data_IF_841365625087
#
_entry.id   IF_841365625087
#
_cell.length_a   1.000
_cell.length_b   1.000
_cell.length_c   1.000
_cell.angle_alpha   90.00
_cell.angle_beta   90.00
_cell.angle_gamma   90.00
#
_symmetry.space_group_name_H-M   'P 1'
#
loop_
_entity.id
_entity.type
_entity.pdbx_description
1 polymer ?
#
# COMPACT_ATOMS: atom_id res chain seq x y z
N UNK A 1 -12.22 0.31 -2.91
CA UNK A 1 -10.64 0.35 -2.13
C UNK A 1 -10.60 0.12 -0.71
N UNK A 2 -9.25 -0.22 -0.56
CA UNK A 2 -9.47 0.20 0.97
C UNK A 2 -8.57 1.59 1.34
N UNK A 3 -8.35 1.99 2.80
CA UNK A 3 -7.27 2.86 3.13
C UNK A 3 -7.74 4.06 2.39
N UNK A 4 -9.17 4.12 1.77
CA UNK A 4 -9.36 5.41 0.67
C UNK A 4 -9.99 6.51 1.77
N UNK A 5 -10.00 6.46 2.57
CA UNK A 5 -10.40 8.18 3.71
C UNK A 5 -9.06 8.87 3.84
N UNK A 6 -7.92 8.37 3.61
CA UNK A 6 -6.56 9.35 3.85
C UNK A 6 -5.53 9.00 2.77
N UNK A 7 -4.88 9.93 2.97
CA UNK A 7 -3.27 9.61 2.63
C UNK A 7 -3.30 9.12 0.95
N UNK A 8 -2.39 7.93 0.30
CA UNK A 8 -2.57 7.54 -0.52
C UNK A 8 -3.89 7.43 -1.40
N UNK A 9 -4.56 6.09 -0.67
CA UNK A 9 -5.78 5.78 -0.79
C UNK A 9 -6.72 6.82 -1.24
N UNK A 10 -7.01 7.74 -0.56
CA UNK A 10 -7.94 9.01 -0.71
C UNK A 10 -7.26 9.98 -2.26
N UNK A 11 -6.12 10.37 -2.23
CA UNK A 11 -5.71 10.51 -3.72
C UNK A 11 -5.92 9.68 -4.77
N UNK A 12 -5.73 8.65 -4.41
CA UNK A 12 -6.15 7.66 -5.75
C UNK A 12 -7.77 7.86 -6.05
N UNK A 13 -8.51 7.65 -5.17
CA UNK A 13 -10.02 7.86 -4.91
C UNK A 13 -10.06 9.14 -5.50
N UNK A 14 -9.25 9.94 -5.19
CA UNK A 14 -9.62 11.38 -5.45
C UNK A 14 -9.42 11.76 -7.10
N UNK A 15 -8.38 10.94 -7.77
CA UNK A 15 -7.68 11.46 -9.65
C UNK A 15 -8.92 10.34 -10.02
N UNK A 16 -8.88 8.93 -9.69
CA UNK A 16 -10.20 8.22 -10.46
C UNK A 16 -11.74 8.62 -10.67
N UNK A 17 -11.99 9.60 -9.56
CA UNK A 17 -13.73 10.22 -9.46
C UNK A 17 -13.61 11.67 -10.25
N UNK A 18 -12.51 12.35 -10.25
CA UNK A 18 -11.64 13.33 -11.15
C UNK A 18 -11.94 12.87 -12.69
N UNK A 19 -11.56 11.72 -12.73
CA UNK A 19 -11.70 10.68 -14.49
C UNK A 19 -12.95 10.68 -14.89
N UNK A 20 -14.07 10.76 -14.19
CA UNK A 20 -15.49 10.09 -13.92
C UNK A 20 -15.51 8.48 -13.86
N UNK A 21 -14.97 8.46 -13.16
CA UNK A 21 -14.67 6.71 -12.80
C UNK A 21 -15.76 6.60 -11.35
N UNK A 22 -16.20 5.48 -11.47
CA UNK A 22 -16.98 5.16 -9.98
C UNK A 22 -15.93 4.39 -9.10
N UNK A 23 -15.98 5.35 -8.12
CA UNK A 23 -15.28 4.54 -7.31
C UNK A 23 -15.69 4.37 -5.71
N UNK A 24 -15.73 3.31 -4.79
CA UNK A 24 -15.65 3.02 -3.70
C UNK A 24 -14.62 2.85 -3.05
N UNK A 25 -14.96 3.57 -1.50
CA UNK A 25 -14.04 3.74 -0.53
C UNK A 25 -14.40 2.96 0.63
N UNK A 26 -13.52 1.90 0.94
CA UNK A 26 -13.65 1.38 2.45
C UNK A 26 -12.40 1.80 3.29
N UNK A 27 -12.81 1.86 4.68
CA UNK A 27 -11.94 2.59 5.20
C UNK A 27 -12.86 2.49 7.15
N UNK A 28 -12.02 2.50 7.96
CA UNK A 28 -12.69 2.44 9.09
C UNK A 28 -13.46 3.67 9.64
N UNK A 29 -12.53 4.88 8.82
CA UNK A 29 -12.91 6.32 9.09
C UNK A 29 -14.22 6.55 8.63
N UNK A 30 -15.43 7.05 9.25
CA UNK A 30 -16.70 7.77 8.93
C UNK A 30 -17.02 8.37 7.52
N UNK A 31 -15.35 9.19 6.56
CA UNK A 31 -15.52 9.20 5.35
C UNK A 31 -15.19 8.59 4.48
N UNK A 32 -15.44 7.13 4.51
CA UNK A 32 -15.54 6.37 3.19
C UNK A 32 -16.49 6.19 2.78
N UNK A 33 -16.83 5.32 1.98
CA UNK A 33 -17.88 5.08 1.26
C UNK A 33 -18.65 3.94 2.20
N UNK A 34 -17.77 3.02 3.04
CA UNK A 34 -18.33 1.70 3.70
C UNK A 34 -17.18 1.67 4.29
N UNK A 35 -18.23 1.92 5.74
CA UNK A 35 -17.14 1.74 7.16
C UNK A 35 -16.60 0.47 7.10
N UNK A 36 -15.41 -0.09 7.62
CA UNK A 36 -14.59 -1.77 6.77
C UNK A 36 -13.91 -1.45 7.53
N UNK A 37 -13.32 -2.33 8.72
CA UNK A 37 -12.53 -3.02 9.54
C UNK A 37 -11.63 -4.34 8.49
N UNK A 38 -10.32 -3.74 7.68
CA UNK A 38 -10.25 -5.23 7.19
C UNK A 38 -9.69 -6.39 7.62
N UNK A 39 -9.53 -6.16 9.51
CA UNK A 39 -9.01 -7.31 10.05
C UNK A 39 -10.20 -8.31 10.59
N UNK A 40 -11.14 -7.81 10.21
CA UNK A 40 -12.96 -8.47 10.42
C UNK A 40 -12.96 -9.03 9.07
N UNK A 41 -13.27 -10.49 9.02
CA UNK A 41 -13.45 -11.21 7.70
C UNK A 41 -14.57 -11.04 7.16
N UNK A 42 -15.74 -10.70 8.32
CA UNK A 42 -16.90 -10.39 8.17
C UNK A 42 -17.43 -9.26 7.67
N UNK A 43 -16.76 -7.94 8.18
CA UNK A 43 -16.81 -6.75 7.54
C UNK A 43 -16.49 -6.77 6.58
N UNK A 44 -15.11 -7.27 5.73
CA UNK A 44 -15.19 -7.37 4.25
C UNK A 44 -15.68 -8.16 3.49
N UNK A 45 -16.21 -9.38 4.00
CA UNK A 45 -17.23 -9.96 3.39
C UNK A 45 -19.01 -9.26 3.12
N UNK A 46 -19.36 -8.60 4.22
CA UNK A 46 -20.19 -7.68 3.90
C UNK A 46 -19.98 -6.26 2.92
N UNK A 47 -18.81 -5.51 3.11
CA UNK A 47 -18.40 -4.46 2.50
C UNK A 47 -18.46 -4.85 0.62
N UNK A 48 -17.92 -5.92 0.25
CA UNK A 48 -17.34 -6.50 -0.83
C UNK A 48 -19.24 -6.79 -1.49
N UNK A 49 -19.99 -7.57 -0.43
CA UNK A 49 -21.78 -7.64 -1.03
C UNK A 49 -21.72 -6.50 -1.26
N UNK A 50 -21.70 -5.40 -0.61
CA UNK A 50 -22.18 -4.13 -0.99
C UNK A 50 -22.15 -3.72 -1.97
N UNK A 51 -20.85 -3.51 -1.74
CA UNK A 51 -19.68 -3.02 -2.76
C UNK A 51 -20.39 -3.44 -4.33
N UNK A 52 -21.12 -4.65 -4.51
CA UNK A 52 -21.44 -5.56 -5.98
C UNK A 52 -23.06 -4.98 -5.91
N UNK A 53 -23.71 -5.27 -4.71
CA UNK A 53 -25.15 -4.83 -4.87
C UNK A 53 -25.15 -3.74 -5.35
N UNK A 54 -24.36 -2.51 -5.16
CA UNK A 54 -24.51 -1.32 -5.63
C UNK A 54 -23.97 -0.30 -6.67
N UNK A 55 -22.91 -1.29 -7.36
CA UNK A 55 -21.98 -0.77 -8.50
C UNK A 55 -21.53 -1.86 -9.37
N UNK A 56 -21.90 -3.31 -9.01
CA UNK A 56 -21.33 -4.49 -9.80
C UNK A 56 -19.96 -4.90 -8.97
N UNK A 57 -19.21 -5.75 -9.90
CA UNK A 57 -18.16 -6.42 -9.58
C UNK A 57 -17.03 -5.42 -9.89
N UNK A 58 -16.67 -4.33 -8.98
CA UNK A 58 -15.26 -3.95 -9.60
C UNK A 58 -14.06 -4.60 -10.04
N UNK A 59 -13.49 -4.41 -11.30
CA UNK A 59 -12.41 -4.91 -11.96
C UNK A 59 -11.39 -4.34 -11.78
N UNK A 60 -10.98 -3.28 -10.88
CA UNK A 60 -10.02 -2.28 -10.35
C UNK A 60 -9.84 -2.32 -9.08
N UNK A 61 -9.07 -2.68 -8.24
CA UNK A 61 -8.57 -3.18 -6.56
C UNK A 61 -7.56 -1.65 -6.24
N UNK A 62 -7.40 -0.99 -5.35
CA UNK A 62 -6.41 -0.85 -5.10
C UNK A 62 -6.50 -1.02 -3.09
N UNK A 63 -5.50 -1.68 -2.79
CA UNK A 63 -5.25 -2.04 -1.31
C UNK A 63 -4.38 -1.20 -0.58
N UNK A 64 -4.88 -0.22 -0.04
CA UNK A 64 -3.91 1.09 0.96
C UNK A 64 -4.43 1.19 2.22
N UNK A 65 -5.23 -0.06 2.93
CA UNK A 65 -5.14 0.14 4.30
C UNK A 65 -3.72 -0.07 4.92
N UNK A 66 -3.40 0.72 6.07
CA UNK A 66 -2.08 0.14 6.62
C UNK A 66 -1.64 0.77 7.98
N UNK A 67 -1.23 0.49 9.08
CA UNK A 67 -1.09 1.05 10.07
C UNK A 67 0.66 0.89 10.38
N UNK A 68 1.17 1.64 10.82
CA UNK A 68 2.79 1.91 11.13
C UNK A 68 2.73 1.36 12.97
N UNK A 69 4.24 1.49 13.24
CA UNK A 69 4.25 0.82 14.56
C UNK A 69 6.25 1.20 14.79
N UNK A 70 6.24 1.37 15.94
CA UNK A 70 7.72 2.37 15.95
C UNK A 70 8.05 1.97 16.96
N UNK A 71 9.11 1.44 17.68
CA UNK A 71 9.91 1.08 18.98
C UNK A 71 11.04 0.35 18.52
N UNK A 72 12.33 -0.26 19.84
CA UNK A 72 13.46 -0.93 19.56
C UNK A 72 12.52 -2.67 19.47
N UNK A 73 12.98 -3.64 19.05
CA UNK A 73 12.38 -4.76 19.04
C UNK A 73 12.41 -5.72 20.37
N UNK A 74 13.22 -4.99 21.20
CA UNK A 74 13.51 -5.40 22.72
C UNK A 74 12.32 -5.17 23.72
N UNK A 75 11.78 -3.75 23.04
CA UNK A 75 10.73 -3.15 23.96
C UNK A 75 9.21 -3.21 23.49
N UNK A 76 9.16 -3.84 22.36
CA UNK A 76 7.77 -3.85 21.87
C UNK A 76 7.16 -5.24 22.04
N UNK A 77 5.71 -4.78 22.61
CA UNK A 77 4.65 -5.88 23.35
C UNK A 77 4.19 -6.50 22.13
N UNK A 78 3.87 -7.91 22.52
CA UNK A 78 2.55 -8.61 21.23
C UNK A 78 1.48 -8.24 20.74
N UNK A 79 1.12 -7.49 21.31
CA UNK A 79 -0.35 -7.02 20.98
C UNK A 79 0.18 -5.79 19.54
N UNK A 80 1.03 -5.37 19.52
CA UNK A 80 1.89 -4.37 19.05
C UNK A 80 2.02 -5.33 17.70
N UNK A 81 2.45 -6.36 17.38
CA UNK A 81 2.61 -7.47 17.04
C UNK A 81 1.31 -7.72 16.24
N UNK A 82 0.47 -8.42 16.91
CA UNK A 82 -1.00 -8.69 16.17
C UNK A 82 -1.54 -7.35 15.56
N UNK A 83 -1.71 -6.33 15.68
CA UNK A 83 -2.17 -5.23 15.25
C UNK A 83 -1.57 -5.35 13.81
N UNK A 84 -0.39 -4.96 13.87
CA UNK A 84 0.27 -4.29 12.89
C UNK A 84 0.26 -5.70 11.66
N UNK A 85 0.69 -7.18 11.93
CA UNK A 85 -0.08 -8.33 11.05
C UNK A 85 -0.96 -8.40 10.80
N UNK A 86 -2.35 -8.30 11.63
CA UNK A 86 -3.63 -7.96 11.28
C UNK A 86 -4.15 -7.25 10.17
N UNK A 87 -3.60 -6.36 10.17
CA UNK A 87 -4.11 -4.80 9.37
C UNK A 87 -3.18 -4.87 8.17
N UNK A 88 -1.84 -5.23 8.17
CA UNK A 88 -0.71 -5.01 7.06
C UNK A 88 -0.71 -6.17 6.27
N UNK A 89 -1.04 -7.20 6.75
CA UNK A 89 -0.71 -8.72 6.45
C UNK A 89 -2.29 -9.43 6.09
N UNK A 90 -2.81 -9.97 6.98
CA UNK A 90 -4.25 -10.55 7.39
C UNK A 90 -5.31 -9.85 6.34
N UNK A 91 -5.08 -8.22 6.76
CA UNK A 91 -6.44 -7.74 5.97
C UNK A 91 -6.23 -7.21 4.60
N UNK A 92 -5.06 -7.28 4.00
CA UNK A 92 -4.43 -7.31 2.63
C UNK A 92 -4.93 -8.38 2.04
N UNK A 93 -4.67 -9.45 2.58
CA UNK A 93 -5.11 -11.26 1.97
C UNK A 93 -6.12 -11.26 2.17
N UNK A 94 -7.54 -10.91 3.02
CA UNK A 94 -8.27 -11.28 2.90
C UNK A 94 -9.16 -10.12 1.77
N UNK A 95 -8.40 -9.00 2.01
CA UNK A 95 -9.55 -8.18 0.92
C UNK A 95 -8.95 -8.46 -0.69
N UNK A 96 -7.56 -9.26 -0.59
CA UNK A 96 -7.34 -9.42 -1.82
C UNK A 96 -8.13 -10.59 -2.66
N UNK A 97 -8.14 -11.73 -1.46
CA UNK A 97 -9.13 -12.71 -1.61
C UNK A 97 -10.50 -12.63 -2.22
N UNK A 98 -11.28 -11.60 -1.67
CA UNK A 98 -12.61 -10.97 -1.61
C UNK A 98 -12.43 -10.86 -2.85
N UNK A 99 -11.70 -9.73 -3.65
CA UNK A 99 -11.44 -9.22 -4.78
C UNK A 99 -11.60 -10.17 -5.81
N UNK A 100 -10.33 -11.21 -6.00
CA UNK A 100 -9.98 -11.82 -6.89
C UNK A 100 -11.48 -13.11 -6.74
N UNK A 101 -11.77 -13.74 -6.14
CA UNK A 101 -13.17 -13.63 -5.73
C UNK A 101 -14.54 -13.46 -6.57
N UNK A 102 -14.49 -12.48 -6.38
CA UNK A 102 -15.47 -11.59 -7.14
C UNK A 102 -15.61 -11.70 -8.47
N UNK A 103 -14.13 -11.52 -8.82
CA UNK A 103 -13.80 -11.23 -10.30
C UNK A 103 -13.56 -12.51 -10.85
N UNK A 104 -13.34 -13.36 -10.35
CA UNK A 104 -13.06 -14.90 -11.19
C UNK A 104 -14.30 -15.44 -10.82
N UNK A 105 -15.68 -15.37 -9.77
CA UNK A 105 -17.24 -15.71 -9.98
C UNK A 105 -17.95 -15.00 -11.26
N UNK A 106 -17.58 -13.44 -11.89
CA UNK A 106 -18.29 -13.40 -12.70
C UNK A 106 -17.82 -13.16 -13.76
N UNK A 107 -16.53 -13.84 -14.25
CA UNK A 107 -15.34 -14.20 -15.20
C UNK A 107 -14.97 -12.82 -16.13
N UNK A 108 -14.93 -11.95 -15.14
CA UNK A 108 -14.31 -10.57 -15.56
C UNK A 108 -13.01 -10.38 -15.89
N UNK A 109 -11.85 -11.07 -14.87
CA UNK A 109 -10.93 -10.43 -14.60
C UNK A 109 -10.76 -9.38 -13.96
N UNK A 110 -9.44 -8.82 -13.66
CA UNK A 110 -9.15 -7.51 -13.47
C UNK A 110 -7.97 -7.21 -13.11
N UNK A 111 -7.55 -6.01 -11.76
CA UNK A 111 -5.94 -6.15 -11.54
C UNK A 111 -6.55 -5.25 -10.28
N UNK A 112 -5.64 -6.03 -9.58
CA UNK A 112 -5.39 -5.57 -8.02
C UNK A 112 -4.05 -5.08 -8.09
N UNK A 113 -3.88 -3.40 -7.44
CA UNK A 113 -2.55 -3.09 -6.44
C UNK A 113 -2.26 -2.69 -5.06
N UNK A 114 -1.37 -3.67 -4.72
CA UNK A 114 -1.28 -3.34 -3.04
C UNK A 114 -0.37 -1.85 -2.77
N UNK A 115 -0.19 -1.28 -1.89
CA UNK A 115 0.45 -0.12 -1.49
C UNK A 115 1.23 -0.95 0.07
N UNK A 116 2.59 -1.75 -0.64
CA UNK A 116 3.59 -1.74 0.47
C UNK A 116 4.48 -1.03 1.14
N UNK A 117 5.94 -0.88 0.70
CA UNK A 117 6.27 -0.27 1.29
C UNK A 117 8.21 -0.34 1.17
N UNK A 118 9.08 0.26 0.78
CA UNK A 118 10.79 -0.15 1.05
C UNK A 118 11.06 -0.51 2.10
N UNK A 119 10.18 -0.68 2.86
CA UNK A 119 10.58 -1.43 4.14
C UNK A 119 10.28 -2.61 4.24
N UNK A 120 9.79 -3.18 3.44
CA UNK A 120 9.49 -4.44 3.04
C UNK A 120 10.83 -5.43 2.13
N UNK A 121 12.12 -4.71 2.22
CA UNK A 121 13.45 -4.34 1.95
C UNK A 121 14.29 -3.99 2.91
N UNK A 122 14.02 -2.90 3.29
CA UNK A 122 15.26 -2.18 3.98
C UNK A 122 14.51 -2.41 5.50
N UNK A 123 15.82 -2.67 6.05
CA UNK A 123 16.13 -3.42 7.91
C UNK A 123 15.83 -1.71 8.67
N UNK A 124 14.83 -0.84 8.41
CA UNK A 124 14.81 0.03 8.77
C UNK A 124 14.85 0.12 10.72
N UNK A 125 15.61 0.57 11.10
CA UNK A 125 15.74 0.84 12.86
C UNK A 125 14.09 0.97 13.42
N UNK A 126 14.24 0.74 14.29
CA UNK A 126 12.60 0.83 15.16
C UNK A 126 11.29 0.58 14.84
N UNK A 127 11.02 -0.29 13.75
CA UNK A 127 10.30 -0.43 12.27
C UNK A 127 10.26 -1.77 12.26
N UNK A 128 10.69 -2.82 13.31
CA UNK A 128 10.70 -4.29 12.82
C UNK A 128 9.47 -4.80 12.58
N UNK A 129 8.37 -4.78 13.39
CA UNK A 129 6.90 -5.39 12.83
C UNK A 129 6.26 -5.08 11.85
N UNK A 130 7.00 -3.21 11.37
CA UNK A 130 6.28 -2.98 9.97
C UNK A 130 6.86 -3.12 9.33
N UNK A 131 8.06 -3.61 8.92
CA UNK A 131 9.17 -4.41 7.84
C UNK A 131 8.86 -5.54 7.74
N UNK A 132 8.33 -6.50 8.77
CA UNK A 132 8.19 -7.74 8.89
C UNK A 132 6.52 -8.06 7.92
N UNK A 133 5.61 -6.92 8.52
CA UNK A 133 4.48 -6.64 8.15
C UNK A 133 4.04 -6.81 6.02
N UNK A 134 5.24 -5.68 5.85
CA UNK A 134 5.24 -5.51 4.83
C UNK A 134 6.06 -5.97 3.95
N UNK A 135 6.76 -6.77 4.39
CA UNK A 135 7.72 -8.09 3.63
C UNK A 135 6.57 -9.17 3.32
N UNK A 136 5.73 -9.77 4.47
CA UNK A 136 4.55 -10.38 4.26
C UNK A 136 3.85 -9.94 3.13
N UNK A 137 3.33 -8.42 3.20
CA UNK A 137 2.50 -8.36 2.02
C UNK A 137 3.16 -8.27 0.50
N UNK A 138 4.34 -8.20 0.36
CA UNK A 138 4.95 -8.24 -0.97
C UNK A 138 5.13 -10.10 -1.34
N UNK A 139 5.46 -10.62 -0.06
CA UNK A 139 5.22 -12.48 -0.68
C UNK A 139 3.42 -12.55 -0.99
N UNK A 140 2.78 -11.97 -0.08
CA UNK A 140 1.26 -12.54 -0.38
C UNK A 140 0.84 -12.07 -1.86
N UNK A 141 1.39 -10.93 -2.69
CA UNK A 141 1.40 -9.97 -3.78
C UNK A 141 1.59 -11.36 -4.78
N UNK A 142 3.01 -11.60 -4.23
CA UNK A 142 3.51 -12.60 -5.62
C UNK A 142 2.65 -13.91 -5.53
N UNK A 143 2.73 -14.48 -4.50
CA UNK A 143 2.59 -15.56 -4.38
C UNK A 143 0.79 -15.60 -5.34
N UNK A 144 -0.48 -14.42 -5.10
CA UNK A 144 -1.44 -14.15 -5.74
C UNK A 144 -1.42 -13.81 -6.93
N UNK A 145 -0.74 -13.36 -7.40
CA UNK A 145 -0.25 -13.30 -8.85
C UNK A 145 -0.20 -14.69 -9.58
N UNK A 146 0.82 -15.48 -8.73
CA UNK A 146 0.92 -16.74 -9.71
C UNK A 146 -0.60 -17.61 -9.58
N UNK A 147 -1.12 -17.76 -8.11
CA UNK A 147 -1.96 -18.39 -8.07
C UNK A 147 -2.90 -18.15 -8.90
N UNK A 148 -3.44 -17.26 -9.11
CA UNK A 148 -4.53 -15.79 -9.53
C UNK A 148 -4.74 -15.80 -10.61
N UNK A 149 -3.35 -15.97 -11.53
CA UNK A 149 -3.42 -15.36 -12.86
C UNK A 149 -4.16 -16.16 -14.09
N UNK A 150 -4.83 -17.25 -13.79
CA UNK A 150 -5.33 -18.32 -14.72
C UNK A 150 -6.67 -18.10 -14.58
N UNK A 151 -7.07 -17.46 -13.59
CA UNK A 151 -8.49 -16.51 -13.40
C UNK A 151 -8.42 -15.01 -14.13
N UNK A 152 -7.64 -14.54 -14.80
CA UNK A 152 -7.45 -13.44 -15.18
C UNK A 152 -7.58 -12.08 -14.72
N UNK A 153 -6.86 -12.76 -13.45
CA UNK A 153 -6.57 -11.44 -12.18
C UNK A 153 -4.93 -11.26 -11.93
N UNK A 154 -4.69 -9.94 -12.24
CA UNK A 154 -2.83 -9.29 -12.03
C UNK A 154 -3.51 -8.99 -10.83
N UNK A 155 -2.14 -9.48 -9.88
CA UNK A 155 -2.18 -8.52 -8.67
C UNK A 155 -0.08 -8.10 -8.51
N UNK A 156 0.09 -6.60 -8.55
CA UNK A 156 1.03 -5.75 -8.26
C UNK A 156 1.06 -5.39 -6.72
N UNK A 157 2.35 -4.61 -6.47
CA UNK A 157 2.48 -3.90 -5.92
C UNK A 157 3.03 -2.46 -6.45
N UNK A 158 2.72 -1.28 -5.23
CA UNK A 158 3.79 -0.67 -5.33
C UNK A 158 4.68 -0.02 -3.88
N UNK A 159 5.68 0.18 -3.92
CA UNK A 159 6.51 0.05 -2.71
C UNK A 159 7.04 1.58 -2.51
N UNK A 160 5.99 2.39 -2.14
CA UNK A 160 6.34 3.53 -1.90
C UNK A 160 8.02 3.84 -0.13
N UNK A 161 8.71 5.00 -0.29
CA UNK A 161 9.65 5.48 -0.07
C UNK A 161 8.88 6.29 1.37
N UNK A 162 9.65 7.28 1.54
CA UNK A 162 9.08 8.60 2.64
C UNK A 162 8.25 9.20 2.06
N UNK A 163 6.54 9.25 2.31
CA UNK A 163 5.59 9.61 1.69
C UNK A 163 5.11 10.66 2.65
N UNK A 164 4.65 11.84 2.14
CA UNK A 164 4.11 12.71 3.35
C UNK A 164 2.59 12.34 3.50
N UNK A 165 2.26 11.38 4.37
CA UNK A 165 0.84 10.77 5.02
C UNK A 165 0.73 10.96 6.32
N UNK A 166 -0.82 10.75 6.67
CA UNK A 166 -1.06 10.54 7.78
C UNK A 166 -0.71 9.44 8.71
N UNK A 167 -0.19 8.67 8.14
CA UNK A 167 0.71 7.66 8.62
C UNK A 167 1.95 7.84 8.98
N UNK A 168 2.87 8.51 8.66
CA UNK A 168 3.77 9.36 8.87
C UNK A 168 4.04 10.26 9.80
N UNK A 169 3.37 10.89 10.19
CA UNK A 169 2.54 12.16 11.49
C UNK A 169 2.89 13.24 10.80
N UNK A 170 2.75 14.06 11.86
CA UNK A 170 3.31 15.64 11.33
C UNK A 170 4.67 15.42 11.31
N UNK A 171 5.17 16.30 10.01
CA UNK A 171 7.11 16.29 10.23
C UNK A 171 7.63 17.13 11.25
N UNK A 172 6.89 18.12 11.73
CA UNK A 172 7.80 19.07 12.75
C UNK A 172 7.80 18.37 14.34
N UNK A 173 6.86 17.04 13.88
CA UNK A 173 6.88 16.15 15.46
C UNK A 173 7.91 15.04 15.09
N UNK A 174 8.17 14.64 13.83
CA UNK A 174 8.94 13.27 13.52
C UNK A 174 10.41 13.71 12.92
N UNK A 175 11.38 13.92 13.75
CA UNK A 175 12.91 14.71 13.22
C UNK A 175 13.26 13.91 12.21
N UNK A 176 13.37 12.43 12.15
CA UNK A 176 13.68 11.20 12.22
C UNK A 176 13.24 10.96 10.73
N UNK A 177 12.45 11.91 9.81
CA UNK A 177 12.17 12.33 8.64
C UNK A 177 13.34 12.69 8.01
N UNK A 178 14.14 13.47 8.25
CA UNK A 178 14.93 14.28 7.59
C UNK A 178 15.79 13.79 7.00
N UNK A 179 16.48 12.28 8.09
CA UNK A 179 17.52 11.67 7.91
C UNK A 179 17.20 11.05 6.30
N UNK A 180 16.41 9.99 6.25
CA UNK A 180 16.28 9.42 4.95
C UNK A 180 15.53 10.53 3.78
N UNK A 181 14.61 11.74 3.81
CA UNK A 181 14.76 12.38 2.76
C UNK A 181 16.27 13.07 2.24
N UNK A 182 16.95 13.42 3.08
CA UNK A 182 18.71 14.08 2.73
C UNK A 182 19.36 12.77 2.20
N UNK A 183 19.06 11.68 1.93
CA UNK A 183 19.34 10.33 1.28
C UNK A 183 18.74 10.37 0.06
N UNK A 184 17.72 10.53 -0.22
CA UNK A 184 16.54 10.24 -1.16
C UNK A 184 17.43 11.07 -2.74
N UNK A 185 17.83 10.34 -3.71
CA UNK A 185 18.48 11.21 -4.47
C UNK A 185 17.24 12.12 -5.31
N UNK A 186 16.12 12.30 -5.36
CA UNK A 186 15.19 13.34 -6.10
C UNK A 186 15.14 14.29 -4.72
N UNK A 187 15.79 14.47 -3.68
CA UNK A 187 15.77 15.63 -2.75
C UNK A 187 14.49 15.75 -1.86
N UNK A 188 13.50 15.01 -2.24
CA UNK A 188 12.32 15.26 -1.08
C UNK A 188 11.63 14.25 -0.99
N UNK A 189 11.02 14.47 -0.03
CA UNK A 189 10.12 13.60 0.52
C UNK A 189 8.78 13.03 -0.83
N UNK A 190 8.12 12.11 -1.11
CA UNK A 190 7.31 11.86 -1.87
C UNK A 190 6.44 12.38 -1.40
N UNK A 191 5.14 12.40 -1.81
CA UNK A 191 3.77 13.06 -1.72
C UNK A 191 2.68 12.00 -2.35
N UNK A 192 1.30 11.77 -1.62
CA UNK A 192 0.32 11.11 -2.23
C UNK A 192 0.21 10.94 -3.40
N UNK A 193 0.46 12.03 -4.26
CA UNK A 193 -0.08 12.56 -5.71
C UNK A 193 1.12 11.58 -6.11
N UNK A 194 2.54 11.33 -5.99
CA UNK A 194 3.70 10.67 -6.89
C UNK A 194 3.05 9.43 -6.55
N UNK A 195 2.62 8.88 -5.10
CA UNK A 195 2.37 7.09 -5.32
C UNK A 195 1.23 6.89 -6.11
N UNK A 196 0.55 7.86 -5.74
CA UNK A 196 -1.31 7.70 -6.84
C UNK A 196 -1.14 7.65 -8.09
N UNK A 197 -0.06 8.44 -8.51
CA UNK A 197 0.38 8.28 -10.20
C UNK A 197 0.84 6.65 -10.67
N UNK A 198 1.72 6.44 -9.31
CA UNK A 198 2.47 5.01 -9.86
C UNK A 198 1.48 4.04 -9.39
N UNK A 199 0.63 3.78 -8.64
CA UNK A 199 -0.82 2.59 -8.38
C UNK A 199 -1.58 2.80 -9.94
N UNK A 200 -1.61 4.00 -10.19
CA UNK A 200 -2.73 3.93 -11.48
C UNK A 200 -2.28 3.97 -12.55
N UNK A 201 -0.71 3.99 -12.97
CA UNK A 201 0.07 3.32 -14.19
C UNK A 201 0.28 1.93 -14.04
N UNK A 202 0.45 1.26 -13.15
CA UNK A 202 0.67 -0.03 -12.72
C UNK A 202 -0.82 -0.82 -12.78
N UNK A 203 -1.91 0.21 -12.49
CA UNK A 203 -3.38 -0.84 -12.85
C UNK A 203 -3.19 -0.84 -14.61
N UNK A 204 -2.44 0.03 -15.47
CA UNK A 204 -2.97 -0.22 -16.65
C UNK A 204 -1.94 -0.86 -17.20
N UNK A 205 -0.78 -1.91 -16.61
CA UNK A 205 0.19 -2.16 -17.28
C UNK A 205 -0.52 -3.74 -17.74
N UNK A 206 -0.95 -3.85 -18.78
CA UNK A 206 -1.59 -5.61 -18.99
C UNK A 206 -0.66 -6.88 -19.00
N UNK A 207 0.23 -6.63 -19.49
CA UNK A 207 1.32 -7.61 -19.34
C UNK A 207 2.18 -7.62 -17.95
N UNK A 208 2.07 -7.46 -16.75
CA UNK A 208 2.62 -7.16 -15.54
C UNK A 208 1.71 -7.77 -14.36
N UNK A 209 1.77 -8.50 -13.17
CA UNK A 209 1.84 -9.61 -12.61
C UNK A 209 3.00 -9.88 -11.08
N UNK A 210 2.82 -9.71 -10.30
CA UNK A 210 3.44 -10.27 -9.16
C UNK A 210 4.84 -9.24 -9.24
N UNK A 211 4.99 -7.88 -9.78
CA UNK A 211 5.78 -7.00 -9.27
C UNK A 211 5.32 -6.12 -8.48
N UNK A 212 6.51 -5.75 -7.89
CA UNK A 212 6.74 -4.65 -6.36
C UNK A 212 7.26 -3.40 -7.19
N UNK A 213 6.52 -2.49 -7.72
CA UNK A 213 7.05 -1.02 -8.60
C UNK A 213 7.45 -0.67 -7.00
N UNK A 214 9.25 -0.19 -7.23
CA UNK A 214 9.48 0.58 -6.08
C UNK A 214 9.00 1.94 -6.47
N UNK A 215 8.16 3.04 -5.47
CA UNK A 215 8.24 4.42 -5.57
C UNK A 215 8.70 5.34 -4.56
N UNK A 216 9.83 5.72 -4.79
CA UNK A 216 11.35 6.18 -3.39
C UNK A 216 11.90 7.42 -3.77
N UNK A 217 11.76 7.62 -4.79
CA UNK A 217 12.83 8.87 -5.14
C UNK A 217 14.22 8.74 -5.12
N UNK A 218 13.98 7.43 -5.49
CA UNK A 218 15.26 6.31 -5.23
C UNK A 218 16.60 6.16 -3.73
N UNK A 219 15.69 6.10 -3.07
CA UNK A 219 16.18 6.32 -1.58
C UNK A 219 16.67 4.65 -1.48
N UNK A 220 15.85 3.67 -1.69
CA UNK A 220 16.64 2.11 -1.60
C UNK A 220 17.83 1.69 -3.07
N UNK A 221 18.07 2.94 -3.66
CA UNK A 221 19.36 2.74 -4.36
C UNK A 221 20.81 2.86 -3.34
N UNK A 222 20.44 3.70 -2.37
CA UNK A 222 21.47 3.80 -1.08
C UNK A 222 22.56 2.42 -1.35
N UNK A 223 24.00 3.28 -1.72
CA UNK A 223 25.31 2.22 -1.59
C UNK A 223 26.02 2.52 -0.66
N UNK A 224 26.61 1.84 0.35
CA UNK A 224 27.82 2.16 1.63
C UNK A 224 29.51 2.74 0.24
N UNK A 225 29.12 2.55 -0.68
CA UNK A 225 29.90 2.39 -1.43
C UNK A 225 29.88 4.04 -2.91
N UNK A 226 30.63 4.81 -1.53
CA UNK A 226 30.46 6.32 -2.75
C UNK A 226 32.08 7.04 -2.78
N UNK A 227 32.75 6.22 -3.88
CA UNK A 227 34.17 6.56 -4.03
C UNK A 227 34.79 7.88 -3.98
N UNK A 228 33.38 8.60 -4.49
CA UNK A 228 33.82 10.53 -5.42
C UNK A 228 33.30 11.39 -3.64
N UNK A 229 32.54 10.75 -2.98
CA UNK A 229 32.29 11.26 -1.64
C UNK A 229 31.20 12.20 -2.05
N UNK A 230 30.40 12.32 -2.93
CA UNK A 230 29.45 13.19 -3.26
C UNK A 230 28.51 14.11 -2.27
N UNK A 231 29.16 14.91 -1.92
CA UNK A 231 27.76 15.77 -1.07
C UNK A 231 27.28 16.32 -2.25
N UNK A 232 25.79 16.21 -2.17
CA UNK A 232 25.29 18.17 -2.74
C UNK A 232 25.91 18.85 -2.25
N UNK A 233 25.41 19.57 -3.39
CA UNK A 233 25.70 21.52 -2.85
C UNK A 233 24.66 21.51 -2.47
N UNK A 234 24.74 22.11 -0.93
CA UNK A 234 23.33 22.56 0.08
C UNK A 234 22.88 24.01 -0.88
N UNK A 235 21.84 24.15 -0.76
CA UNK A 235 21.40 25.16 -1.15
C UNK A 235 21.65 26.39 -0.80
#
# INVERSE_FOLDING_TARGET
>A
MTGGASGIGAEVARRLRAAGRTVVTWDVQDTADISCDVTDPTAVEAANARTIAEHGVPTHWTLSAGVGCGGMLLDLEADAWDRVMDVNAKGLWLTMRAAARAMSQAGTGGSIVAVTSVSARLADRTMGFYCASKAAADMLVRVAAQEWAPLGVRVNAVAPGVTRTPLLGDPASTPWVAGPVSRTPLGREGTPEDIAEAVLAVHELGWVTGEVLTADGGLSLHSPIDPLGYRRPRP
#
